data_IF_513561726343
#
_entry.id   IF_513561726343
#
_cell.length_a   1.000
_cell.length_b   1.000
_cell.length_c   1.000
_cell.angle_alpha   90.00
_cell.angle_beta   90.00
_cell.angle_gamma   90.00
#
_symmetry.space_group_name_H-M   'P 1'
#
loop_
_entity.id
_entity.type
_entity.pdbx_description
1 polymer ?
#
# COMPACT_ATOMS: atom_id res chain seq x y z
N UNK A 1 -0.17 -18.56 11.17
CA UNK A 1 -1.50 -18.37 11.36
C UNK A 1 -1.56 -17.30 12.98
N UNK A 2 -0.65 -17.56 13.81
CA UNK A 2 -0.23 -16.66 15.02
C UNK A 2 0.04 -15.51 15.16
N UNK A 3 1.12 -14.64 14.20
CA UNK A 3 0.96 -13.61 13.99
C UNK A 3 0.07 -12.13 13.59
N UNK A 4 -1.03 -12.64 12.73
CA UNK A 4 -2.12 -12.57 12.21
C UNK A 4 -3.47 -12.37 13.46
N UNK A 5 -2.94 -13.96 14.37
CA UNK A 5 -4.28 -13.99 15.01
C UNK A 5 -4.13 -12.88 16.16
N UNK A 6 -2.68 -12.99 16.62
CA UNK A 6 -1.98 -11.60 17.38
C UNK A 6 -2.45 -10.03 17.14
N UNK A 7 -1.74 -10.42 16.23
CA UNK A 7 -2.00 -8.54 15.62
C UNK A 7 -3.29 -8.18 15.85
N UNK A 8 -4.43 -8.73 14.97
CA UNK A 8 -5.90 -8.29 15.66
C UNK A 8 -6.47 -8.42 16.17
N UNK A 9 -5.41 -9.54 17.76
CA UNK A 9 -6.43 -9.69 19.24
C UNK A 9 -5.72 -7.95 19.51
N UNK A 10 -3.79 -7.72 19.42
CA UNK A 10 -4.07 -6.27 20.04
C UNK A 10 -4.37 -4.78 19.15
N UNK A 11 -4.69 -4.93 18.01
CA UNK A 11 -5.34 -3.52 17.18
C UNK A 11 -6.66 -3.49 17.98
N UNK A 12 -7.72 -4.88 17.79
CA UNK A 12 -9.17 -5.06 18.56
C UNK A 12 -8.95 -4.22 20.49
N UNK A 13 -7.78 -4.65 20.77
CA UNK A 13 -8.46 -4.52 22.62
C UNK A 13 -7.71 -3.23 22.73
N UNK A 14 -6.87 -1.89 21.64
CA UNK A 14 -7.31 -0.48 22.16
C UNK A 14 -7.26 -0.10 20.90
N UNK A 15 -8.57 0.48 20.43
CA UNK A 15 -8.95 1.47 19.34
C UNK A 15 -8.03 2.72 19.08
N UNK A 16 -7.34 2.86 19.83
CA UNK A 16 -6.22 4.03 20.15
C UNK A 16 -4.90 3.22 19.71
N UNK A 17 -4.59 1.80 19.43
CA UNK A 17 -3.31 1.39 19.04
C UNK A 17 -3.26 1.21 17.87
N UNK A 18 -2.81 2.25 16.63
CA UNK A 18 -2.63 2.16 15.46
C UNK A 18 -2.36 0.62 14.82
N UNK A 19 -3.22 0.42 13.54
CA UNK A 19 -2.77 -1.05 13.03
C UNK A 19 -0.75 -1.07 12.66
N UNK A 20 -0.69 0.59 12.06
CA UNK A 20 0.55 0.05 12.01
C UNK A 20 1.78 0.23 12.73
N UNK A 21 1.63 0.52 14.01
CA UNK A 21 2.31 0.72 15.46
C UNK A 21 2.17 -0.79 15.70
N UNK A 22 0.95 -1.18 15.56
CA UNK A 22 1.04 -2.82 16.21
C UNK A 22 2.11 -3.85 15.59
N UNK A 23 1.61 -3.57 14.22
CA UNK A 23 2.21 -4.76 13.27
C UNK A 23 3.61 -4.52 13.30
N UNK A 24 4.37 -3.00 13.49
CA UNK A 24 5.69 -3.18 13.53
C UNK A 24 6.32 -3.09 14.93
N UNK A 25 5.43 -3.25 16.02
CA UNK A 25 5.71 -3.63 17.68
C UNK A 25 6.03 -5.32 17.40
N UNK A 26 5.14 -6.17 17.14
CA UNK A 26 5.50 -7.55 16.42
C UNK A 26 6.51 -8.08 15.83
N UNK A 27 6.27 -7.00 14.39
CA UNK A 27 7.29 -7.46 14.09
C UNK A 27 9.07 -6.86 14.37
N UNK A 28 9.50 -6.20 15.22
CA UNK A 28 10.23 -6.32 16.10
C UNK A 28 10.90 -6.93 17.16
N UNK A 29 9.73 -8.21 17.20
CA UNK A 29 10.43 -9.35 18.05
C UNK A 29 10.67 -10.43 17.21
N UNK A 30 11.98 -10.66 18.50
CA UNK A 30 13.44 -11.72 17.89
C UNK A 30 13.65 -11.20 16.23
N UNK A 31 13.72 -10.22 15.61
CA UNK A 31 14.39 -9.52 14.30
C UNK A 31 15.55 -10.19 14.32
N UNK A 32 16.00 -10.94 13.44
CA UNK A 32 17.46 -11.09 12.45
C UNK A 32 17.27 -11.22 11.18
N UNK A 33 18.12 -9.77 11.01
CA UNK A 33 18.70 -9.35 9.71
C UNK A 33 19.03 -11.28 9.45
N UNK A 34 18.70 -10.93 8.07
CA UNK A 34 19.21 -12.22 6.73
C UNK A 34 20.73 -11.50 6.14
N UNK A 35 21.88 -12.29 6.06
CA UNK A 35 22.92 -12.54 5.07
C UNK A 35 22.71 -11.25 3.51
N UNK A 36 21.85 -11.06 3.04
CA UNK A 36 21.51 -10.37 2.18
C UNK A 36 21.40 -8.57 2.04
N UNK A 37 20.93 -8.32 3.74
CA UNK A 37 20.04 -7.45 3.80
C UNK A 37 18.97 -6.81 3.50
N UNK A 38 18.28 -7.79 2.68
CA UNK A 38 17.08 -8.03 1.86
C UNK A 38 16.11 -8.59 2.11
N UNK A 39 16.21 -9.23 3.25
CA UNK A 39 15.16 -9.94 3.92
C UNK A 39 15.80 -10.45 5.75
N UNK A 40 14.46 -10.23 6.28
CA UNK A 40 14.49 -10.44 7.99
C UNK A 40 13.91 -11.58 8.38
N UNK A 41 14.01 -12.04 9.42
CA UNK A 41 12.93 -12.78 10.32
C UNK A 41 12.64 -12.32 11.24
N UNK A 42 11.37 -12.75 11.59
CA UNK A 42 10.94 -11.79 12.72
C UNK A 42 9.82 -12.89 13.78
N UNK A 43 9.39 -12.77 14.95
CA UNK A 43 8.36 -13.25 15.59
C UNK A 43 8.67 -14.85 15.77
N UNK A 44 10.01 -15.06 16.36
CA UNK A 44 10.36 -16.00 16.55
C UNK A 44 10.70 -17.25 15.18
N UNK A 45 11.20 -16.23 14.36
CA UNK A 45 11.73 -16.66 13.18
C UNK A 45 10.48 -17.71 12.03
N UNK A 46 8.97 -17.27 12.44
CA UNK A 46 7.86 -17.64 11.95
C UNK A 46 7.29 -16.23 11.08
N UNK A 47 7.89 -15.46 10.89
CA UNK A 47 7.80 -14.41 10.00
C UNK A 47 8.91 -14.23 9.02
N UNK A 48 8.77 -14.13 7.93
CA UNK A 48 9.92 -13.47 6.93
C UNK A 48 9.56 -12.00 6.21
N UNK A 49 10.06 -11.17 5.95
CA UNK A 49 9.90 -9.82 5.79
C UNK A 49 11.48 -9.32 4.53
N UNK A 50 10.61 -9.45 3.13
CA UNK A 50 11.64 -8.75 2.44
C UNK A 50 11.51 -7.39 1.89
N UNK A 51 12.30 -6.78 1.71
CA UNK A 51 12.20 -5.69 0.99
C UNK A 51 12.33 -5.83 -0.22
N UNK A 52 11.30 -5.26 -1.40
CA UNK A 52 10.55 -5.51 -2.46
C UNK A 52 10.84 -4.29 -3.20
N UNK A 53 11.58 -4.31 -4.36
CA UNK A 53 12.18 -3.43 -5.36
C UNK A 53 10.90 -1.83 -5.64
N UNK A 54 10.94 -0.86 -4.71
CA UNK A 54 10.21 0.19 -5.17
C UNK A 54 10.03 0.86 -7.07
N UNK A 55 10.28 -0.26 -7.86
CA UNK A 55 10.00 0.14 -9.07
C UNK A 55 8.88 -0.97 -9.43
N UNK A 56 9.07 -1.90 -9.25
CA UNK A 56 7.64 -3.57 -9.29
C UNK A 56 6.41 -3.08 -7.95
N UNK A 57 6.82 -2.38 -6.66
CA UNK A 57 6.29 -2.77 -5.47
C UNK A 57 5.69 -1.49 -5.46
N UNK A 58 5.40 -0.32 -6.21
CA UNK A 58 5.21 1.10 -6.08
C UNK A 58 4.69 1.71 -4.88
N UNK A 59 5.23 2.76 -4.85
CA UNK A 59 4.01 3.60 -3.29
C UNK A 59 3.68 4.74 -4.13
N UNK A 60 3.02 5.69 -3.40
CA UNK A 60 2.11 6.82 -3.71
C UNK A 60 3.52 7.87 -4.61
N UNK A 61 4.46 7.63 -3.83
CA UNK A 61 5.59 8.88 -4.09
C UNK A 61 6.18 8.29 -5.55
N UNK A 62 6.35 6.70 -5.65
CA UNK A 62 6.96 6.27 -7.32
C UNK A 62 6.40 6.40 -8.45
N UNK A 63 5.08 6.20 -8.10
CA UNK A 63 3.68 5.88 -9.03
C UNK A 63 3.97 6.89 -9.47
N UNK A 64 3.00 7.90 -8.83
CA UNK A 64 2.02 8.97 -9.14
C UNK A 64 3.04 10.37 -9.31
N UNK A 65 4.34 10.58 -8.33
CA UNK A 65 4.86 11.70 -8.69
C UNK A 65 5.78 11.04 -9.91
N UNK A 66 6.96 10.51 -9.13
CA UNK A 66 8.31 9.90 -10.03
C UNK A 66 8.06 9.22 -11.49
N UNK A 67 6.66 9.21 -11.65
CA UNK A 67 5.99 8.07 -12.40
C UNK A 67 7.20 7.36 -13.14
N UNK A 68 7.57 6.01 -12.13
CA UNK A 68 8.93 5.65 -12.50
C UNK A 68 8.29 4.45 -13.64
N UNK A 69 7.38 3.55 -13.67
CA UNK A 69 6.62 2.97 -14.43
C UNK A 69 6.72 3.61 -16.15
N UNK A 70 6.85 4.77 -16.62
CA UNK A 70 6.75 5.23 -17.61
C UNK A 70 8.33 5.54 -17.81
N UNK A 71 8.87 6.24 -16.87
CA UNK A 71 10.46 6.17 -16.91
C UNK A 71 11.22 4.51 -17.04
N UNK A 72 11.21 3.95 -16.41
CA UNK A 72 11.85 2.78 -16.80
C UNK A 72 10.80 1.68 -17.45
N UNK A 73 10.10 2.33 -18.17
CA UNK A 73 8.60 1.07 -19.29
C UNK A 73 8.60 -0.30 -18.53
N UNK A 74 8.34 -0.15 -17.15
CA UNK A 74 8.14 -1.62 -16.76
C UNK A 74 6.52 -1.38 -16.00
N UNK A 75 5.42 -2.18 -15.93
CA UNK A 75 4.67 -2.71 -15.54
C UNK A 75 4.54 -3.09 -13.73
N UNK A 76 4.20 -2.06 -12.82
CA UNK A 76 4.36 -2.52 -11.76
C UNK A 76 3.49 -3.88 -11.02
N UNK A 77 4.03 -4.40 -10.46
CA UNK A 77 3.20 -5.33 -9.43
C UNK A 77 2.39 -4.82 -8.69
N UNK A 78 2.40 -4.00 -7.81
CA UNK A 78 1.49 -3.64 -7.09
C UNK A 78 2.06 -2.13 -6.86
N UNK A 79 0.88 -1.19 -6.81
CA UNK A 79 0.74 -0.38 -6.42
C UNK A 79 -0.14 0.28 -4.83
N UNK A 80 0.42 0.82 -4.27
CA UNK A 80 0.02 1.36 -2.94
C UNK A 80 0.50 2.64 -2.09
N UNK A 81 -1.06 3.07 -2.31
CA UNK A 81 -0.72 4.96 -1.92
C UNK A 81 -0.96 5.03 -0.64
N UNK A 82 0.48 5.96 -0.12
CA UNK A 82 0.81 6.34 0.60
C UNK A 82 0.34 7.49 1.52
N UNK A 83 0.84 8.80 2.20
CA UNK A 83 -0.16 9.63 2.40
C UNK A 83 -0.41 10.45 1.41
N UNK A 84 -1.80 10.36 1.44
CA UNK A 84 -2.29 11.21 0.29
C UNK A 84 -3.23 12.23 1.39
N UNK A 85 -3.90 13.62 0.77
CA UNK A 85 -4.36 14.78 1.12
C UNK A 85 -5.95 14.12 1.05
N UNK A 86 -6.70 14.32 1.74
CA UNK A 86 -7.98 13.80 1.76
C UNK A 86 -8.49 12.45 2.14
N UNK A 87 -7.05 11.55 2.92
CA UNK A 87 -7.38 10.30 3.50
C UNK A 87 -7.48 9.33 2.52
N UNK A 88 -8.64 8.21 2.92
CA UNK A 88 -9.33 7.12 1.87
C UNK A 88 -9.95 7.90 0.57
N UNK A 89 -10.36 9.05 0.66
CA UNK A 89 -11.52 9.54 -0.45
C UNK A 89 -10.51 9.82 -1.32
N UNK A 90 -9.31 10.73 -0.96
CA UNK A 90 -7.97 11.06 -1.85
C UNK A 90 -7.47 10.27 -2.61
N UNK A 91 -7.20 8.94 -1.87
CA UNK A 91 -6.44 7.88 -2.47
C UNK A 91 -7.27 7.43 -3.68
N UNK A 92 -8.30 7.36 -3.26
CA UNK A 92 -9.42 6.40 -4.27
C UNK A 92 -9.10 7.27 -5.25
N UNK A 93 -9.46 8.38 -5.36
CA UNK A 93 -9.45 9.61 -6.34
C UNK A 93 -8.18 9.37 -7.24
N UNK A 94 -6.87 9.12 -6.24
CA UNK A 94 -5.59 8.78 -7.03
C UNK A 94 -5.32 7.76 -8.36
N UNK A 95 -6.09 6.86 -7.39
CA UNK A 95 -6.02 5.26 -7.98
C UNK A 95 -6.60 5.43 -9.50
N UNK A 96 -7.77 6.22 -9.12
CA UNK A 96 -9.08 6.43 -10.38
C UNK A 96 -8.60 7.28 -11.61
N UNK A 97 -7.57 8.56 -11.30
CA UNK A 97 -6.84 9.12 -12.15
C UNK A 97 -6.45 8.16 -13.14
N UNK A 98 -5.68 7.22 -12.66
CA UNK A 98 -4.61 6.16 -13.10
C UNK A 98 -5.07 5.07 -13.74
N UNK A 99 -6.43 5.45 -13.73
CA UNK A 99 -7.42 4.05 -14.10
C UNK A 99 -6.63 2.73 -12.79
N UNK A 100 -6.62 2.49 -12.00
CA UNK A 100 -6.43 1.23 -11.22
C UNK A 100 -7.31 1.07 -10.31
N UNK A 101 -8.59 2.11 -9.63
CA UNK A 101 -9.50 1.63 -8.88
C UNK A 101 -10.70 1.22 -10.04
N UNK A 102 -11.04 0.00 -9.64
CA UNK A 102 -12.25 -0.97 -10.48
C UNK A 102 -13.33 0.11 -10.00
N UNK A 103 -14.24 1.15 -10.68
CA UNK A 103 -15.53 1.86 -10.64
C UNK A 103 -16.70 0.66 -11.44
N UNK A 104 -17.72 0.56 -10.89
CA UNK A 104 -19.20 0.47 -12.28
C UNK A 104 -19.07 1.19 -13.06
N UNK A 105 -19.46 1.22 -14.30
CA UNK A 105 -19.55 1.88 -15.62
C UNK A 105 -20.88 3.25 -15.20
N UNK A 106 -21.65 3.03 -14.52
CA UNK A 106 -22.53 3.89 -13.83
C UNK A 106 -21.64 5.13 -13.55
N UNK A 107 -20.42 5.09 -12.86
CA UNK A 107 -19.74 6.12 -12.25
C UNK A 107 -19.23 7.37 -13.74
N UNK A 108 -19.22 6.31 -14.74
CA UNK A 108 -18.26 7.12 -15.74
C UNK A 108 -19.38 7.55 -16.62
N UNK A 109 -21.14 7.37 -16.17
CA UNK A 109 -22.20 7.74 -17.36
C UNK A 109 -23.25 8.39 -16.46
N UNK A 110 -22.95 8.77 -15.43
CA UNK A 110 -24.13 10.01 -14.90
C UNK A 110 -24.83 10.74 -15.82
N UNK A 111 -26.30 10.66 -15.06
CA UNK A 111 -27.29 11.28 -15.87
C UNK A 111 -26.99 12.87 -16.38
N UNK A 112 -26.76 13.65 -15.94
CA UNK A 112 -26.12 15.03 -15.85
C UNK A 112 -25.03 14.87 -16.95
N UNK A 113 -24.14 13.88 -17.54
CA UNK A 113 -23.12 13.36 -17.98
C UNK A 113 -21.50 14.01 -16.94
N UNK A 114 -20.53 14.37 -17.94
CA UNK A 114 -19.12 14.19 -17.06
C UNK A 114 -19.10 16.02 -17.50
N UNK A 115 -18.14 16.73 -16.51
CA UNK A 115 -17.31 17.66 -17.09
C UNK A 115 -15.81 17.27 -17.96
N UNK A 116 -15.86 17.66 -19.24
CA UNK A 116 -14.57 17.52 -20.19
C UNK A 116 -13.81 18.78 -20.72
N UNK A 117 -13.01 18.70 -21.34
CA UNK A 117 -12.16 19.35 -21.74
C UNK A 117 -11.39 19.30 -22.96
N UNK A 118 -11.49 19.91 -23.91
CA UNK A 118 -10.61 19.82 -25.45
C UNK A 118 -9.23 20.63 -24.64
N UNK A 119 -8.02 19.57 -24.69
CA UNK A 119 -6.58 19.98 -24.62
C UNK A 119 -6.08 20.83 -24.96
#
# INVERSE_FOLDING_TARGET
>A
REFLSEWVRVIEQDEKYWDQNAFNDLLRRDFRLGDDMHHFSSYGGRVKVGVLPVSSFCNGHTFFVQRMPETLKINPYVVHATFQYAGTEGKRHRFRERKLWYDHPEYYTPEGGILTYDP
#
